data_IF_324126860313
#
_entry.id   IF_324126860313
#
_cell.length_a   1.000
_cell.length_b   1.000
_cell.length_c   1.000
_cell.angle_alpha   90.00
_cell.angle_beta   90.00
_cell.angle_gamma   90.00
#
_symmetry.space_group_name_H-M   'P 1'
#
loop_
_entity.id
_entity.type
_entity.pdbx_description
1 polymer ?
#
# COMPACT_ATOMS: atom_id res chain seq x y z
N UNK A 1 -0.40 -20.15 3.40
CA UNK A 1 0.89 -19.04 2.77
C UNK A 1 0.08 -18.06 1.77
N UNK A 2 0.70 -16.87 1.72
CA UNK A 2 0.18 -15.99 0.39
C UNK A 2 1.28 -15.78 -0.54
N UNK A 3 0.88 -15.70 -1.53
CA UNK A 3 1.86 -15.05 -2.77
C UNK A 3 1.32 -14.09 -3.77
N UNK A 4 1.85 -13.35 -3.98
CA UNK A 4 1.44 -11.75 -4.06
C UNK A 4 1.68 -11.82 -6.00
N UNK A 5 0.94 -11.41 -7.21
CA UNK A 5 1.71 -11.67 -8.29
C UNK A 5 1.38 -9.77 -8.56
N UNK A 6 2.85 -9.42 -8.61
CA UNK A 6 2.74 -8.27 -9.20
C UNK A 6 2.91 -7.18 -7.73
N UNK A 7 4.02 -6.15 -7.69
CA UNK A 7 4.25 -5.12 -7.11
C UNK A 7 3.80 -3.85 -7.89
N UNK A 8 2.35 -2.87 -7.15
CA UNK A 8 2.31 -1.87 -8.14
C UNK A 8 1.97 -1.71 -9.28
N UNK A 9 1.05 -1.99 -10.39
CA UNK A 9 1.70 -2.56 -11.40
C UNK A 9 1.06 -1.35 -12.45
N UNK A 10 0.67 -0.58 -11.81
CA UNK A 10 -0.05 1.25 -12.33
C UNK A 10 1.47 1.76 -12.61
N UNK A 11 2.52 1.50 -11.63
CA UNK A 11 3.92 2.55 -11.72
C UNK A 11 4.66 1.78 -12.35
N UNK A 12 5.17 0.00 -11.80
CA UNK A 12 6.06 -0.43 -12.46
C UNK A 12 5.77 -0.96 -13.45
N UNK A 13 4.99 -0.90 -14.43
CA UNK A 13 4.40 -1.55 -15.92
C UNK A 13 4.12 0.19 -16.42
N UNK A 14 4.91 0.68 -17.14
CA UNK A 14 4.30 1.60 -18.37
C UNK A 14 4.07 0.59 -19.16
N UNK A 15 2.65 1.04 -19.24
CA UNK A 15 2.15 0.53 -20.60
C UNK A 15 2.02 1.77 -21.68
N UNK A 16 2.14 2.61 -21.33
CA UNK A 16 2.79 3.52 -22.02
C UNK A 16 3.92 3.59 -23.13
N UNK A 17 4.69 2.80 -22.81
CA UNK A 17 6.01 2.08 -23.44
C UNK A 17 5.05 1.60 -25.33
N UNK A 18 5.22 1.59 -26.11
CA UNK A 18 5.82 0.74 -27.44
C UNK A 18 5.86 -0.77 -26.90
N UNK A 19 5.72 -1.14 -26.42
CA UNK A 19 5.59 -2.51 -26.03
C UNK A 19 4.85 -3.57 -24.88
N UNK A 20 3.61 -2.54 -24.71
CA UNK A 20 2.54 -3.19 -24.78
C UNK A 20 1.33 -2.10 -25.07
N UNK A 21 0.22 -3.07 -25.48
CA UNK A 21 -0.80 -2.70 -26.13
C UNK A 21 -1.77 -1.98 -25.09
N UNK A 22 -1.87 -0.39 -24.94
CA UNK A 22 -2.73 0.24 -23.87
C UNK A 22 -4.12 0.16 -23.94
N UNK A 23 -4.87 -0.98 -23.59
CA UNK A 23 -5.75 -1.43 -23.50
C UNK A 23 -5.62 -2.40 -22.12
N UNK A 24 -4.14 -2.93 -21.86
CA UNK A 24 -4.03 -3.45 -20.80
C UNK A 24 -4.14 -5.00 -21.31
N UNK A 25 -4.22 -5.50 -22.33
CA UNK A 25 -4.91 -6.76 -22.90
C UNK A 25 -3.71 -8.00 -22.28
N UNK A 26 -2.47 -7.63 -23.00
CA UNK A 26 -1.24 -8.12 -22.72
C UNK A 26 -0.66 -8.62 -21.23
N UNK A 27 -0.87 -7.42 -20.37
CA UNK A 27 -0.95 -7.38 -19.31
C UNK A 27 -1.76 -8.57 -18.64
N UNK A 28 -3.18 -8.49 -18.64
CA UNK A 28 -4.14 -9.62 -18.33
C UNK A 28 -3.69 -10.73 -18.84
N UNK A 29 -3.23 -11.14 -20.28
CA UNK A 29 -3.28 -12.07 -20.78
C UNK A 29 -1.53 -12.94 -19.87
N UNK A 30 -0.76 -11.94 -19.74
CA UNK A 30 0.67 -12.69 -18.95
C UNK A 30 0.05 -12.78 -17.66
N UNK A 31 -0.69 -12.76 -16.38
CA UNK A 31 -1.27 -12.48 -15.14
C UNK A 31 -1.76 -13.99 -15.53
N UNK A 32 -2.71 -14.02 -16.15
CA UNK A 32 -4.01 -15.43 -16.45
C UNK A 32 -2.75 -16.91 -16.54
N UNK A 33 -1.46 -16.24 -17.46
CA UNK A 33 -0.62 -17.69 -17.49
C UNK A 33 0.12 -17.44 -16.96
N UNK A 34 0.46 -16.54 -15.93
CA UNK A 34 1.43 -16.44 -14.79
C UNK A 34 1.03 -17.28 -13.86
N UNK A 35 -0.57 -16.77 -13.38
CA UNK A 35 -1.33 -17.66 -11.83
C UNK A 35 -1.31 -18.87 -12.68
N UNK A 36 -1.78 -19.41 -13.78
CA UNK A 36 -2.14 -20.48 -14.08
C UNK A 36 -0.80 -21.68 -14.03
N UNK A 37 0.41 -21.04 -14.71
CA UNK A 37 2.01 -22.09 -14.05
C UNK A 37 2.54 -22.30 -13.11
N UNK A 38 2.20 -20.77 -11.91
CA UNK A 38 2.33 -21.13 -10.73
C UNK A 38 1.39 -22.12 -10.02
N UNK A 39 0.11 -22.26 -10.09
CA UNK A 39 -0.76 -23.48 -9.74
C UNK A 39 0.03 -24.81 -10.24
N UNK A 40 -0.05 -24.57 -11.58
CA UNK A 40 0.69 -26.55 -12.11
C UNK A 40 2.47 -26.56 -11.35
N UNK A 41 3.18 -25.36 -10.57
CA UNK A 41 3.81 -25.50 -9.81
C UNK A 41 3.70 -26.15 -8.71
N UNK A 42 3.05 -25.36 -8.17
CA UNK A 42 2.57 -25.74 -6.74
C UNK A 42 2.03 -26.77 -6.76
N UNK A 43 0.63 -27.16 -7.62
CA UNK A 43 0.87 -29.06 -7.38
C UNK A 43 2.07 -29.35 -7.40
N UNK A 44 2.75 -30.24 -8.43
CA UNK A 44 3.94 -30.59 -8.73
C UNK A 44 4.79 -31.13 -7.67
N UNK A 45 5.05 -29.61 -6.82
CA UNK A 45 5.91 -29.39 -5.68
C UNK A 45 4.92 -30.42 -4.55
N UNK A 46 4.07 -30.22 -4.40
CA UNK A 46 3.42 -30.24 -3.06
C UNK A 46 3.08 -28.98 -1.88
N UNK A 47 2.77 -27.95 -2.51
CA UNK A 47 3.01 -26.58 -2.10
C UNK A 47 1.22 -25.93 -1.73
N UNK A 48 1.37 -25.29 -0.81
CA UNK A 48 -0.11 -24.95 -0.56
C UNK A 48 0.01 -23.64 -0.25
N UNK A 49 -0.08 -22.58 -1.15
CA UNK A 49 -0.15 -20.97 -1.03
C UNK A 49 -1.17 -20.88 -1.59
N UNK A 50 -1.58 -19.30 -1.38
CA UNK A 50 -2.82 -18.96 -2.16
C UNK A 50 -2.80 -17.72 -3.04
N UNK A 51 -3.05 -17.64 -4.48
CA UNK A 51 -2.59 -17.07 -5.25
C UNK A 51 -3.07 -15.49 -5.06
N UNK A 52 -3.09 -14.07 -4.48
CA UNK A 52 -3.51 -12.87 -4.97
C UNK A 52 -2.87 -12.35 -6.37
N UNK A 53 -3.62 -11.28 -6.90
CA UNK A 53 -2.91 -10.22 -7.75
C UNK A 53 -2.93 -9.31 -7.78
N UNK A 54 -2.37 -8.15 -8.29
CA UNK A 54 -2.29 -7.05 -7.31
C UNK A 54 -0.87 -6.69 -7.57
N UNK A 55 -0.45 -5.79 -6.32
CA UNK A 55 -0.87 -4.83 -5.57
C UNK A 55 -1.27 -3.70 -5.99
N UNK A 56 -2.58 -3.56 -6.11
CA UNK A 56 -2.90 -2.11 -6.46
C UNK A 56 -2.58 -0.66 -5.92
N UNK A 57 -2.43 -0.25 -5.90
CA UNK A 57 -2.07 1.25 -5.91
C UNK A 57 -3.01 2.74 -6.36
N UNK A 58 -3.36 3.50 -5.07
CA UNK A 58 -4.24 4.77 -5.58
C UNK A 58 -5.52 4.92 -6.99
N UNK A 59 -6.01 3.38 -6.70
CA UNK A 59 -7.22 3.11 -7.56
C UNK A 59 -7.94 4.36 -7.91
N UNK A 60 -8.54 4.36 -6.87
CA UNK A 60 -9.13 6.22 -6.71
C UNK A 60 -8.60 7.22 -7.77
N UNK A 61 -7.59 7.54 -7.65
CA UNK A 61 -6.60 8.60 -8.01
C UNK A 61 -6.59 8.05 -9.67
N UNK A 62 -6.74 6.97 -10.44
CA UNK A 62 -6.05 6.46 -11.58
C UNK A 62 -7.21 6.14 -12.37
N UNK A 63 -8.57 6.49 -12.58
CA UNK A 63 -9.54 6.68 -13.53
C UNK A 63 -9.68 6.15 -14.81
N UNK A 64 -8.47 6.70 -15.17
CA UNK A 64 -7.96 6.32 -16.61
C UNK A 64 -7.19 5.09 -17.10
N UNK A 65 -6.56 4.56 -16.06
CA UNK A 65 -5.63 3.12 -15.61
C UNK A 65 -6.42 2.56 -16.24
N UNK A 66 -5.76 1.45 -17.13
CA UNK A 66 -5.67 0.34 -17.76
C UNK A 66 -5.33 -1.13 -17.21
N UNK A 67 -4.38 -0.86 -16.40
CA UNK A 67 -4.16 -1.89 -15.14
C UNK A 67 -4.71 -2.31 -14.56
N UNK A 68 -5.51 -1.55 -13.81
CA UNK A 68 -6.29 -1.62 -12.54
C UNK A 68 -7.81 -2.47 -13.63
N UNK A 69 -8.03 -2.39 -14.68
CA UNK A 69 -9.87 -3.15 -14.98
C UNK A 69 -8.72 -4.49 -15.45
N UNK A 70 -7.08 -4.87 -16.12
CA UNK A 70 -6.79 -5.85 -16.49
C UNK A 70 -6.31 -7.11 -14.82
N UNK A 71 -5.88 -6.51 -14.08
CA UNK A 71 -6.04 -7.03 -13.31
C UNK A 71 -7.04 -7.52 -12.51
N UNK A 72 -7.99 -6.70 -11.85
CA UNK A 72 -9.10 -6.82 -11.82
C UNK A 72 -9.93 -7.93 -12.41
N UNK A 73 -9.78 -8.26 -13.63
CA UNK A 73 -10.55 -8.98 -14.97
C UNK A 73 -9.52 -10.52 -14.42
N UNK A 74 -8.34 -10.82 -14.05
CA UNK A 74 -8.20 -11.81 -13.52
C UNK A 74 -8.27 -12.29 -12.70
N UNK A 75 -8.65 -11.21 -11.59
CA UNK A 75 -8.90 -11.69 -10.30
C UNK A 75 -10.72 -12.02 -10.32
N UNK A 76 -11.31 -11.55 -10.97
CA UNK A 76 -12.50 -12.32 -11.25
C UNK A 76 -12.70 -13.41 -12.03
N UNK A 77 -12.08 -13.66 -12.70
CA UNK A 77 -12.64 -14.87 -13.57
C UNK A 77 -11.59 -16.48 -13.81
N UNK A 78 -10.22 -15.86 -13.05
CA UNK A 78 -9.11 -16.76 -13.22
C UNK A 78 -9.55 -17.34 -12.15
N UNK A 79 -10.07 -19.25 -11.90
CA UNK A 79 -10.26 -19.86 -10.46
C UNK A 79 -9.04 -19.99 -9.92
N UNK A 80 -7.52 -20.02 -10.32
CA UNK A 80 -6.64 -20.31 -9.68
C UNK A 80 -6.12 -19.10 -8.57
N UNK A 81 -6.81 -17.57 -8.86
CA UNK A 81 -6.56 -16.49 -8.30
C UNK A 81 -7.59 -16.42 -7.00
N UNK A 82 -7.14 -16.22 -6.02
CA UNK A 82 -8.29 -16.25 -4.61
C UNK A 82 -8.76 -14.87 -4.35
N UNK A 83 -7.60 -13.90 -4.39
CA UNK A 83 -8.28 -12.67 -3.97
C UNK A 83 -7.09 -11.11 -4.80
N UNK A 84 -7.41 -10.65 -4.48
CA UNK A 84 -6.77 -9.11 -4.68
C UNK A 84 -5.84 -8.62 -3.59
N UNK A 85 -5.00 -7.99 -3.62
CA UNK A 85 -3.83 -7.23 -3.09
C UNK A 85 -4.01 -5.68 -3.13
N UNK A 86 -4.62 -4.87 -2.12
CA UNK A 86 -4.51 -3.44 -2.68
C UNK A 86 -3.40 -2.88 -1.30
N UNK A 87 -2.33 -1.93 -2.08
CA UNK A 87 -1.67 -1.28 -1.41
C UNK A 87 -2.14 0.11 -0.93
N UNK A 88 -2.18 0.81 0.19
CA UNK A 88 -2.96 1.98 0.74
C UNK A 88 -1.87 2.92 0.53
N UNK A 89 -1.55 3.82 0.74
CA UNK A 89 -0.34 4.94 0.59
C UNK A 89 -1.39 6.35 0.58
N UNK A 90 -1.94 6.62 0.86
CA UNK A 90 -2.96 7.57 1.36
C UNK A 90 -2.65 8.94 1.17
N UNK A 91 -2.60 10.04 0.42
CA UNK A 91 -1.95 11.46 0.51
C UNK A 91 -4.06 12.17 1.64
N UNK A 92 -4.99 11.48 1.62
CA UNK A 92 -6.21 11.94 2.74
C UNK A 92 -6.50 10.14 3.40
N UNK A 93 -7.44 10.57 4.54
CA UNK A 93 -7.62 9.14 5.10
C UNK A 93 -8.74 8.50 4.52
N UNK A 94 -10.03 9.56 3.92
CA UNK A 94 -11.25 8.70 3.10
C UNK A 94 -10.18 8.33 1.91
N UNK A 95 -8.63 8.60 0.97
CA UNK A 95 -8.98 7.87 -0.32
C UNK A 95 -8.86 6.27 0.45
N UNK A 96 -8.51 5.94 1.20
CA UNK A 96 -8.15 4.30 1.85
C UNK A 96 -9.65 4.21 1.58
N UNK A 97 -10.66 4.54 1.79
CA UNK A 97 -12.25 3.73 1.41
C UNK A 97 -12.64 3.96 0.36
N UNK A 98 -12.22 4.89 -0.11
CA UNK A 98 -12.52 5.23 -2.12
C UNK A 98 -11.88 3.96 -2.57
N UNK A 99 -10.76 3.53 -2.33
CA UNK A 99 -9.92 2.53 -3.31
C UNK A 99 -10.62 1.19 -2.81
N UNK A 100 -10.81 0.92 -1.53
CA UNK A 100 -11.79 -0.35 -1.46
C UNK A 100 -12.56 -0.13 -2.49
N UNK A 101 -13.66 0.89 -2.08
CA UNK A 101 -15.16 1.01 -2.51
C UNK A 101 -14.99 0.84 -3.90
N UNK A 102 -13.87 1.66 -4.58
CA UNK A 102 -14.56 1.58 -5.84
C UNK A 102 -13.89 0.02 -6.97
N UNK A 103 -13.43 -1.11 -5.79
CA UNK A 103 -12.42 -2.36 -6.02
C UNK A 103 -13.97 -3.09 -5.85
N UNK A 104 -14.71 -3.19 -5.19
CA UNK A 104 -15.31 -3.64 -4.62
C UNK A 104 -16.95 -3.32 -5.55
N UNK A 105 -17.30 -1.69 -5.70
CA UNK A 105 -18.73 -1.68 -5.97
C UNK A 105 -18.50 -1.17 -8.04
N UNK A 106 -17.10 -0.39 -8.45
CA UNK A 106 -17.13 -0.47 -9.73
C UNK A 106 -16.83 -1.75 -9.92
N UNK A 107 -15.78 -2.42 -9.83
CA UNK A 107 -15.43 -3.54 -10.27
C UNK A 107 -16.03 -4.97 -10.02
N UNK A 108 -17.03 -4.87 -8.88
CA UNK A 108 -17.64 -5.90 -8.62
C UNK A 108 -16.43 -7.50 -7.94
N UNK A 109 -15.55 -6.79 -7.87
CA UNK A 109 -14.39 -8.10 -6.71
C UNK A 109 -15.45 -8.77 -5.48
N UNK A 110 -15.50 -10.17 -5.63
CA UNK A 110 -16.25 -10.17 -4.77
C UNK A 110 -15.26 -11.50 -3.90
N UNK A 111 -13.66 -11.56 -4.15
CA UNK A 111 -13.04 -12.74 -3.45
C UNK A 111 -12.31 -11.72 -2.78
N UNK A 112 -11.65 -12.53 -1.90
CA UNK A 112 -10.96 -12.12 -0.73
C UNK A 112 -9.74 -10.84 -1.37
N UNK A 113 -9.65 -9.60 -0.26
CA UNK A 113 -8.79 -8.79 -0.39
C UNK A 113 -8.22 -8.87 0.95
N UNK A 114 -6.42 -8.46 0.20
CA UNK A 114 -5.64 -8.26 1.59
C UNK A 114 -4.86 -6.92 1.27
N UNK A 115 -4.37 -6.52 2.12
CA UNK A 115 -3.41 -5.17 1.60
C UNK A 115 -2.20 -5.69 2.80
N UNK A 116 -1.01 -5.71 1.50
CA UNK A 116 0.41 -5.88 2.32
C UNK A 116 1.00 -4.59 2.15
N UNK A 117 0.64 -3.39 1.76
CA UNK A 117 0.91 -1.94 2.11
C UNK A 117 0.08 -0.98 2.68
N UNK A 118 0.42 -0.35 4.11
CA UNK A 118 -0.18 0.71 4.01
C UNK A 118 0.11 2.06 4.70
N UNK A 119 -0.14 2.69 4.22
CA UNK A 119 0.97 4.17 5.12
C UNK A 119 0.46 5.25 5.05
N UNK A 120 0.58 6.14 5.40
CA UNK A 120 0.62 7.61 5.44
C UNK A 120 1.86 8.46 4.58
N UNK A 121 2.83 8.03 4.24
CA UNK A 121 4.10 8.79 3.97
C UNK A 121 3.85 9.66 2.44
N UNK A 122 2.42 9.47 1.86
CA UNK A 122 2.29 10.80 0.87
C UNK A 122 2.00 12.12 1.48
N UNK A 123 0.82 11.83 2.94
CA UNK A 123 0.78 13.12 3.57
C UNK A 123 2.18 13.74 4.24
N UNK A 124 3.29 13.18 4.76
CA UNK A 124 4.56 12.97 5.39
C UNK A 124 5.83 13.84 4.26
N UNK A 125 5.58 13.47 3.32
CA UNK A 125 6.62 13.53 1.75
C UNK A 125 7.05 15.43 1.79
N UNK A 126 5.36 16.28 1.71
CA UNK A 126 5.64 17.74 1.36
C UNK A 126 5.90 18.21 2.41
N UNK A 127 6.38 17.53 3.82
CA UNK A 127 6.44 17.99 4.80
C UNK A 127 8.05 17.55 5.62
N UNK A 128 9.05 16.79 5.01
CA UNK A 128 9.90 16.39 5.45
C UNK A 128 10.81 17.52 5.86
N UNK A 129 11.15 18.89 4.86
CA UNK A 129 11.71 19.55 5.29
C UNK A 129 11.70 20.31 6.50
N UNK A 130 10.12 20.41 7.08
CA UNK A 130 9.54 21.31 8.04
C UNK A 130 10.35 21.15 9.22
N UNK A 131 10.14 22.75 10.09
CA UNK A 131 11.26 22.47 11.36
C UNK A 131 10.41 22.02 12.58
N UNK A 132 11.12 21.72 13.57
CA UNK A 132 10.38 20.31 14.71
C UNK A 132 9.62 21.49 15.58
N UNK A 133 10.31 22.68 15.23
CA UNK A 133 9.78 24.05 15.68
C UNK A 133 9.81 23.89 17.56
N UNK A 134 8.53 24.42 17.90
CA UNK A 134 8.24 23.84 19.83
C UNK A 134 8.41 22.64 20.17
N UNK A 135 8.05 21.79 19.20
CA UNK A 135 8.21 20.09 19.82
C UNK A 135 9.30 19.80 19.93
N UNK A 136 10.42 20.28 18.92
CA UNK A 136 11.76 20.34 19.01
C UNK A 136 12.59 20.39 20.32
N UNK A 137 12.38 21.79 20.88
CA UNK A 137 12.89 22.18 21.85
C UNK A 137 11.98 21.88 23.16
N UNK A 138 10.58 21.29 22.86
CA UNK A 138 10.23 20.57 24.42
C UNK A 138 10.90 18.98 24.40
N UNK A 139 11.78 18.95 23.56
CA UNK A 139 11.83 17.16 23.33
C UNK A 139 13.12 17.08 23.56
N UNK A 140 14.51 18.42 23.70
CA UNK A 140 15.98 18.42 24.09
C UNK A 140 16.58 18.59 21.97
N UNK A 141 15.32 18.76 21.12
CA UNK A 141 16.24 19.04 20.02
C UNK A 141 16.30 20.36 19.60
N UNK A 142 17.30 21.12 18.64
CA UNK A 142 17.24 22.55 17.95
C UNK A 142 15.46 22.78 17.35
N UNK A 143 14.94 23.53 17.77
CA UNK A 143 13.66 23.93 17.10
C UNK A 143 13.71 23.99 15.34
N UNK A 144 15.27 24.57 14.57
CA UNK A 144 14.92 24.43 13.78
C UNK A 144 15.34 23.04 12.75
N UNK A 145 15.65 21.94 13.44
CA UNK A 145 16.14 20.44 12.93
C UNK A 145 15.19 20.06 12.18
N UNK A 146 15.23 19.22 10.87
CA UNK A 146 14.18 19.40 10.24
C UNK A 146 13.75 18.18 10.48
N UNK A 147 12.03 17.50 9.60
CA UNK A 147 11.55 16.21 10.27
C UNK A 147 12.65 14.89 9.58
N UNK A 148 13.11 15.37 8.58
CA UNK A 148 14.50 13.95 7.56
C UNK A 148 15.30 14.27 8.66
N UNK A 149 15.96 15.54 9.34
CA UNK A 149 17.05 15.21 10.28
C UNK A 149 16.88 14.66 11.08
N UNK A 150 15.69 14.48 11.58
CA UNK A 150 15.48 14.34 13.46
C UNK A 150 15.22 12.22 12.77
N UNK A 151 14.42 11.73 11.41
CA UNK A 151 14.09 10.70 11.31
C UNK A 151 15.75 9.68 11.35
N UNK A 152 16.77 10.50 10.58
CA UNK A 152 18.26 9.92 10.33
C UNK A 152 18.76 9.41 11.85
N UNK A 153 18.12 11.23 12.68
CA UNK A 153 19.00 10.56 14.14
C UNK A 153 17.95 9.84 14.71
N UNK A 154 17.19 9.41 14.69
CA UNK A 154 16.39 8.58 15.63
C UNK A 154 16.93 7.42 14.29
N UNK A 155 17.19 6.74 13.66
CA UNK A 155 17.42 5.67 12.85
C UNK A 155 19.19 5.71 13.34
N UNK A 156 19.74 6.26 13.62
CA UNK A 156 21.51 6.25 14.14
C UNK A 156 20.89 5.82 15.40
N UNK A 157 20.16 6.23 16.45
CA UNK A 157 20.02 5.88 17.66
C UNK A 157 19.47 4.57 17.65
N UNK A 158 18.28 4.43 16.92
CA UNK A 158 18.07 2.55 16.91
C UNK A 158 19.09 1.88 16.97
N UNK A 159 19.75 1.66 15.66
CA UNK A 159 21.32 1.27 15.13
C UNK A 159 22.53 1.06 16.43
N UNK A 160 22.13 2.15 17.32
CA UNK A 160 22.84 1.93 18.75
C UNK A 160 22.54 1.57 19.41
N UNK A 161 21.40 1.31 19.37
CA UNK A 161 20.60 0.53 20.36
C UNK A 161 19.87 1.23 21.78
N UNK A 162 19.85 2.51 21.51
CA UNK A 162 19.27 3.81 22.10
C UNK A 162 17.94 3.85 21.57
N UNK A 163 17.02 3.44 21.37
CA UNK A 163 16.00 4.17 20.71
C UNK A 163 14.91 4.74 20.87
N UNK A 164 14.56 5.97 20.49
CA UNK A 164 13.27 6.87 20.90
C UNK A 164 11.73 5.92 21.28
N UNK A 165 11.17 6.74 22.17
CA UNK A 165 10.04 6.25 22.71
C UNK A 165 9.02 5.98 21.38
N UNK A 166 8.30 5.41 21.17
CA UNK A 166 7.35 5.37 20.33
C UNK A 166 5.93 6.37 20.47
N UNK A 167 6.04 6.96 21.87
CA UNK A 167 5.29 7.74 22.68
C UNK A 167 6.04 9.34 21.67
N UNK A 168 7.45 9.47 21.95
CA UNK A 168 7.97 10.64 21.48
C UNK A 168 7.68 10.79 19.37
N UNK A 169 8.11 9.50 19.16
CA UNK A 169 8.03 9.41 17.96
C UNK A 169 6.32 9.65 17.30
N UNK A 170 5.73 9.09 18.03
CA UNK A 170 4.13 9.66 17.90
C UNK A 170 3.82 11.03 18.01
N UNK A 171 4.17 11.79 19.25
CA UNK A 171 3.88 13.05 19.95
C UNK A 171 4.14 14.01 18.75
N UNK A 172 5.81 13.99 17.95
CA UNK A 172 6.47 14.72 16.66
C UNK A 172 4.83 14.80 16.08
N UNK A 173 4.51 13.99 15.28
CA UNK A 173 3.48 13.75 13.94
C UNK A 173 2.00 14.21 14.48
N UNK A 174 1.76 14.03 15.73
CA UNK A 174 0.87 14.71 16.22
C UNK A 174 0.60 16.20 16.87
N UNK A 175 1.94 16.41 16.78
CA UNK A 175 1.94 18.20 17.18
C UNK A 175 1.58 19.15 15.62
N UNK A 176 1.88 18.47 14.62
CA UNK A 176 1.20 19.16 13.25
C UNK A 176 -0.15 18.88 12.96
N UNK A 177 -0.50 20.07 12.58
CA UNK A 177 -2.18 20.04 11.70
C UNK A 177 -1.94 19.43 10.72
N UNK A 178 -1.40 19.23 9.86
CA UNK A 178 -1.23 18.63 8.70
C UNK A 178 -1.33 17.22 8.63
N UNK A 179 -1.28 16.77 10.01
CA UNK A 179 -0.70 15.30 9.94
C UNK A 179 -2.11 14.48 10.42
N UNK A 180 -2.82 13.41 9.65
CA UNK A 180 -3.67 12.89 10.12
C UNK A 180 -4.38 12.20 11.20
N UNK A 181 -4.42 12.55 12.36
CA UNK A 181 -4.38 12.00 13.56
C UNK A 181 -5.37 10.48 13.73
N UNK A 182 -4.91 9.63 14.08
CA UNK A 182 -5.79 8.30 14.32
C UNK A 182 -6.10 7.86 13.08
N UNK A 183 -4.97 8.19 12.05
CA UNK A 183 -5.01 7.41 10.79
C UNK A 183 -4.98 5.89 10.78
N UNK A 184 -4.50 5.29 11.96
CA UNK A 184 -4.43 3.33 11.77
C UNK A 184 -5.78 3.38 12.30
N UNK A 185 -6.06 4.14 13.06
CA UNK A 185 -7.67 2.89 13.59
C UNK A 185 -8.70 3.44 12.41
N UNK A 186 -8.81 4.92 11.81
CA UNK A 186 -9.40 4.78 10.32
C UNK A 186 -9.25 4.10 9.39
N UNK A 187 -8.32 3.78 8.98
CA UNK A 187 -7.57 2.51 8.10
C UNK A 187 -8.12 1.22 8.55
N UNK A 188 -8.05 1.01 10.06
CA UNK A 188 -8.54 -0.34 10.80
C UNK A 188 -9.84 -0.72 10.60
N UNK A 189 -11.12 0.27 10.57
CA UNK A 189 -12.29 0.14 10.66
C UNK A 189 -12.76 0.34 8.77
N UNK A 190 -11.86 0.89 8.18
CA UNK A 190 -12.05 0.73 6.45
C UNK A 190 -11.94 -0.52 6.34
N UNK A 191 -10.57 -1.15 6.45
CA UNK A 191 -10.22 -2.96 6.39
C UNK A 191 -11.12 -3.69 6.90
N UNK A 192 -11.57 -3.63 8.46
CA UNK A 192 -12.72 -4.41 8.73
C UNK A 192 -13.91 -4.40 7.99
N UNK A 193 -14.39 -3.19 7.61
CA UNK A 193 -15.85 -2.50 6.88
C UNK A 193 -15.72 -3.73 5.24
N UNK A 194 -14.58 -3.51 4.89
CA UNK A 194 -14.46 -4.27 3.45
C UNK A 194 -14.06 -6.07 3.69
N UNK A 195 -14.09 -6.58 5.04
CA UNK A 195 -13.82 -7.94 5.05
C UNK A 195 -12.33 -8.09 4.41
N UNK A 196 -11.19 -7.55 4.84
CA UNK A 196 -10.05 -7.60 4.44
C UNK A 196 -9.25 -8.73 5.16
N UNK A 197 -9.01 -10.02 4.68
CA UNK A 197 -8.08 -11.19 4.98
C UNK A 197 -7.31 -11.09 5.60
N UNK A 198 -5.89 -10.12 5.36
CA UNK A 198 -4.89 -10.14 5.94
C UNK A 198 -4.44 -8.66 5.78
N UNK A 199 -3.55 -8.28 6.69
CA UNK A 199 -3.05 -6.98 6.67
C UNK A 199 -1.88 -6.90 6.99
N UNK A 200 -1.31 -6.34 6.57
CA UNK A 200 0.20 -6.31 6.82
C UNK A 200 0.46 -4.73 6.61
N UNK A 201 1.38 -4.10 7.52
CA UNK A 201 1.99 -2.70 7.72
C UNK A 201 3.45 -2.24 7.60
N UNK A 202 3.52 -1.70 7.15
CA UNK A 202 5.16 -1.24 6.88
C UNK A 202 5.08 0.30 7.35
N UNK A 203 5.96 0.53 8.03
CA UNK A 203 6.51 1.99 8.86
C UNK A 203 7.17 2.38 8.36
N UNK A 204 7.27 3.19 7.08
CA UNK A 204 8.50 4.00 6.53
C UNK A 204 8.54 5.46 6.56
#
# INVERSE_FOLDING_TARGET
EILVMGNEPEWENALDTDLCHADGEDYRAFLNEFANRLTTWKQANGWTFDIYAGALNRVSELPKSETVPAVVSVVNNNPNVVGLDLHVHALKINQAEDDFRIIRDKYGVTKKLICTEFSMVRALNPHVADALGEWGTKHGYTAGMKIYEYLNLIAEKANAGTPVSATEFKSLFESYSWYPKNWYKTFYEVFKKYDTYAITGRFS
#
